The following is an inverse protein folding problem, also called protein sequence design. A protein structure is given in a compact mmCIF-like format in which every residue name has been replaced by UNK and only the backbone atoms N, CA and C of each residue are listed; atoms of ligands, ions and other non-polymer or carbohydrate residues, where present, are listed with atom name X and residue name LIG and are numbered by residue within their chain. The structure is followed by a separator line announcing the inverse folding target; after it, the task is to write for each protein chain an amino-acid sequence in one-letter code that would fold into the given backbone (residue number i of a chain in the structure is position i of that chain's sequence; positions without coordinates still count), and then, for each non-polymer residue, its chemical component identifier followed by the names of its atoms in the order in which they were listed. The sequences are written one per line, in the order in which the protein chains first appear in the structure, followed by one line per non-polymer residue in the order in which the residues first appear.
data_IF_732688964520
#
_entry.id   IF_732688964520
#
_cell.length_a   1.000
_cell.length_b   1.000
_cell.length_c   1.000
_cell.angle_alpha   90.00
_cell.angle_beta   90.00
_cell.angle_gamma   90.00
#
_symmetry.space_group_name_H-M   'P 1'
#
loop_
_entity.id
_entity.type
_entity.pdbx_description
1 polymer ?
#
# COMPACT_ATOMS: atom_id res chain seq x y z
N UNK A 1 13.93 1.73 10.01
CA UNK A 1 12.68 1.74 10.13
C UNK A 1 12.25 1.85 11.54
N UNK A 2 11.56 2.86 11.44
CA UNK A 2 10.61 3.01 12.76
C UNK A 2 8.82 3.09 12.73
N UNK A 3 7.95 2.20 13.83
CA UNK A 3 7.20 2.37 13.93
C UNK A 3 6.26 3.08 12.96
N UNK A 4 7.05 4.62 13.21
CA UNK A 4 6.15 5.30 12.49
C UNK A 4 6.47 5.46 11.37
N UNK A 5 7.74 4.97 10.78
CA UNK A 5 7.69 4.49 9.16
C UNK A 5 6.90 3.50 8.38
N UNK A 6 6.78 2.35 9.28
CA UNK A 6 5.71 1.39 9.19
C UNK A 6 4.57 1.94 8.83
N UNK A 7 3.82 2.78 9.60
CA UNK A 7 2.48 3.55 9.35
C UNK A 7 2.53 4.23 8.82
N UNK A 8 3.45 4.69 8.35
CA UNK A 8 3.46 5.95 6.96
C UNK A 8 3.60 5.43 5.65
N UNK A 9 4.23 4.18 5.75
CA UNK A 9 4.36 3.50 4.60
C UNK A 9 2.87 2.74 4.27
N UNK A 10 2.22 1.97 5.38
CA UNK A 10 1.14 1.32 5.02
C UNK A 10 -0.09 1.92 4.57
N UNK A 11 -0.57 3.54 5.12
CA UNK A 11 -1.08 4.76 4.94
C UNK A 11 -1.11 5.07 3.57
N UNK A 12 -0.11 5.20 2.77
CA UNK A 12 0.55 5.54 1.22
C UNK A 12 0.28 4.32 0.47
N UNK A 13 0.13 3.07 1.11
CA UNK A 13 0.10 2.01 0.36
C UNK A 13 -1.55 1.61 0.29
N UNK A 14 -2.43 2.20 1.20
CA UNK A 14 -3.53 2.31 1.39
C UNK A 14 -4.35 3.34 0.43
N UNK A 15 -3.74 4.49 0.45
CA UNK A 15 -3.92 5.77 -0.41
C UNK A 15 -3.98 5.49 -1.96
N UNK A 16 -2.74 5.05 -2.21
CA UNK A 16 -2.71 4.30 -3.45
C UNK A 16 -3.62 3.48 -4.74
N UNK A 17 -3.99 2.17 -3.32
CA UNK A 17 -4.86 1.58 -3.30
C UNK A 17 -6.29 2.23 -3.61
N UNK A 18 -6.99 2.62 -2.51
CA UNK A 18 -8.22 3.52 -2.83
C UNK A 18 -8.29 4.46 -4.50
N UNK A 19 -7.04 5.32 -4.45
CA UNK A 19 -6.79 5.77 -6.04
C UNK A 19 -6.91 5.32 -7.19
N UNK A 20 -6.52 3.77 -7.36
CA UNK A 20 -6.22 3.07 -8.19
C UNK A 20 -7.61 2.37 -8.34
N UNK A 21 -8.26 1.93 -6.91
CA UNK A 21 -9.58 0.82 -6.90
C UNK A 21 -10.30 1.95 -7.56
N UNK A 22 -10.97 3.65 -6.96
CA UNK A 22 -11.84 4.34 -7.38
C UNK A 22 -11.78 4.43 -9.08
N UNK A 23 -10.51 4.59 -9.65
CA UNK A 23 -10.79 4.76 -11.30
C UNK A 23 -11.49 3.13 -11.92
N UNK A 24 -11.42 2.54 -11.41
CA UNK A 24 -11.78 1.44 -12.07
C UNK A 24 -12.77 0.53 -11.44
N UNK A 25 -13.65 1.16 -10.46
CA UNK A 25 -14.82 0.91 -9.30
C UNK A 25 -16.21 0.65 -10.26
N UNK A 26 -17.51 -0.22 -10.49
CA UNK A 26 -18.32 -0.23 -10.87
C UNK A 26 -18.84 2.00 -10.27
N UNK A 27 -19.87 1.69 -10.96
CA UNK A 27 -20.55 3.42 -10.41
C UNK A 27 -21.90 2.92 -10.01
N UNK A 28 -22.69 2.24 -10.76
CA UNK A 28 -24.00 1.98 -10.74
C UNK A 28 -24.77 0.43 -10.24
N UNK A 29 -25.68 0.01 -9.23
CA UNK A 29 -26.28 -1.40 -9.58
C UNK A 29 -25.87 -1.53 -8.23
N UNK A 30 -26.94 -3.45 -8.06
CA UNK A 30 -26.26 -4.10 -6.34
C UNK A 30 -24.94 -4.59 -6.75
N UNK A 31 -24.23 -4.86 -7.88
CA UNK A 31 -23.04 -5.54 -8.17
C UNK A 31 -22.23 -4.22 -7.41
N UNK A 32 -22.44 -2.69 -7.86
CA UNK A 32 -21.66 -2.08 -7.62
C UNK A 32 -21.33 -1.78 -5.68
N UNK A 33 -22.30 -2.05 -5.42
CA UNK A 33 -22.37 -2.03 -3.56
C UNK A 33 -21.28 -3.26 -3.49
N UNK A 34 -21.54 -4.16 -3.33
CA UNK A 34 -20.57 -5.64 -3.48
C UNK A 34 -19.28 -5.38 -3.64
N UNK A 35 -18.86 -4.90 -4.55
CA UNK A 35 -17.72 -4.74 -5.29
C UNK A 35 -16.91 -3.43 -4.64
N UNK A 36 -17.57 -2.80 -4.05
CA UNK A 36 -16.70 -1.35 -2.83
C UNK A 36 -16.43 -2.22 -1.90
N UNK A 37 -17.33 -3.21 -1.38
CA UNK A 37 -17.33 -4.00 -0.07
C UNK A 37 -15.83 -4.70 0.00
N UNK A 38 -15.60 -4.94 -1.33
CA UNK A 38 -14.50 -6.09 -1.36
C UNK A 38 -13.84 -5.93 -1.55
N UNK A 39 -13.54 -4.17 -2.22
CA UNK A 39 -12.37 -3.31 -2.64
C UNK A 39 -12.22 -2.71 -1.33
N UNK A 40 -12.93 -2.37 -0.73
CA UNK A 40 -13.01 -1.59 0.83
C UNK A 40 -11.90 -3.01 1.29
N UNK A 41 -12.11 -3.88 1.80
CA UNK A 41 -11.99 -4.53 2.59
C UNK A 41 -10.39 -5.02 2.32
N UNK A 42 -9.54 -5.74 0.80
CA UNK A 42 -8.91 -5.59 0.27
C UNK A 42 -7.63 -4.54 0.52
N UNK A 43 -8.06 -3.04 0.39
CA UNK A 43 -7.38 -2.46 0.85
C UNK A 43 -7.06 -2.22 2.83
N UNK A 44 -8.31 -2.54 3.21
CA UNK A 44 -8.13 -2.28 4.58
C UNK A 44 -7.10 -3.54 4.49
N UNK A 45 -7.04 -5.13 4.07
CA UNK A 45 -6.09 -6.04 4.64
C UNK A 45 -3.99 -5.73 3.63
N UNK A 46 -4.56 -4.92 2.54
CA UNK A 46 -3.24 -4.45 2.34
C UNK A 46 -2.42 -3.48 3.34
N UNK A 47 -3.11 -2.75 4.14
CA UNK A 47 -2.33 -1.83 5.45
C UNK A 47 -2.08 -2.92 6.40
N UNK A 48 -3.42 -3.81 6.73
CA UNK A 48 -3.29 -4.50 7.89
C UNK A 48 -1.53 -5.22 8.00
N UNK A 49 -1.49 -6.40 6.79
CA UNK A 49 -0.68 -7.02 6.38
C UNK A 49 0.46 -6.38 6.70
N UNK A 50 0.99 -5.37 5.83
CA UNK A 50 2.08 -4.10 5.69
C UNK A 50 2.33 -4.12 7.51
N UNK A 51 1.44 -3.82 8.01
CA UNK A 51 1.94 -3.01 9.42
C UNK A 51 2.03 -4.63 9.69
N UNK A 52 1.74 -5.57 9.69
CA UNK A 52 1.94 -6.60 10.70
C UNK A 52 3.83 -7.63 10.32
N UNK A 53 3.81 -7.31 9.00
CA UNK A 53 5.13 -7.90 8.33
C UNK A 53 6.13 -6.67 9.27
N UNK A 54 5.89 -5.52 8.96
CA UNK A 54 6.74 -4.01 8.84
C UNK A 54 7.38 -4.50 10.17
N UNK A 55 6.48 -4.74 11.32
CA UNK A 55 6.50 -4.21 12.84
C UNK A 55 7.88 -5.80 13.09
N UNK A 56 6.82 -7.32 12.45
CA UNK A 56 7.64 -8.29 12.80
C UNK A 56 8.96 -8.23 12.17
N UNK A 57 9.06 -7.88 10.97
CA UNK A 57 11.02 -8.19 9.83
C UNK A 57 11.72 -7.12 9.87
N UNK A 58 10.91 -5.50 9.96
CA UNK A 58 11.68 -4.80 9.32
C UNK A 58 11.89 -3.32 10.51
N UNK A 59 10.90 -3.54 11.59
CA UNK A 59 10.93 -2.69 13.19
C UNK A 59 12.44 -2.74 13.91
N UNK A 60 13.48 -2.02 13.71
CA UNK A 60 14.48 -2.02 14.37
C UNK A 60 15.67 -2.37 13.44
N UNK A 61 15.30 -2.82 12.45
CA UNK A 61 16.33 -3.23 11.66
C UNK A 61 17.15 -1.83 10.46
N UNK A 62 17.77 -1.51 9.77
CA UNK A 62 18.66 -0.75 9.42
C UNK A 62 17.60 -1.55 7.81
N UNK A 63 16.96 -0.04 6.84
CA UNK A 63 16.55 -0.53 5.55
C UNK A 63 16.92 0.70 4.88
N UNK A 64 17.00 0.75 3.41
CA UNK A 64 17.05 1.98 2.46
C UNK A 64 16.32 2.66 2.94
N UNK A 65 16.83 4.00 3.06
CA UNK A 65 16.11 5.01 3.36
C UNK A 65 15.49 5.28 1.76
N UNK A 66 16.19 5.22 0.69
CA UNK A 66 16.03 5.35 -0.92
C UNK A 66 14.72 4.54 -1.12
N UNK A 67 14.78 2.98 -0.83
CA UNK A 67 13.50 2.49 -1.36
C UNK A 67 12.50 2.81 -0.45
N UNK A 68 12.57 2.99 0.91
CA UNK A 68 10.92 3.28 1.53
C UNK A 68 10.54 5.08 1.17
N UNK A 69 11.60 6.19 0.20
CA UNK A 69 11.29 6.98 -0.33
C UNK A 69 10.56 6.70 -1.68
N UNK A 70 11.03 6.05 -2.53
CA UNK A 70 10.30 4.96 -3.74
C UNK A 70 9.01 5.05 -3.67
N UNK A 71 8.80 4.14 -2.55
CA UNK A 71 7.45 3.59 -2.00
C UNK A 71 6.16 4.73 -1.78
N UNK A 72 6.78 5.92 -0.92
CA UNK A 72 6.59 7.07 -0.74
C UNK A 72 5.97 7.90 -1.99
N UNK A 73 7.15 8.07 -2.84
CA UNK A 73 7.00 9.03 -4.11
C UNK A 73 6.09 8.02 -5.28
N UNK A 74 5.49 6.63 -4.64
CA UNK A 74 5.04 5.92 -6.68
C UNK A 74 3.68 6.33 -6.24
N UNK A 75 3.15 6.38 -7.49
CA UNK A 75 1.36 6.73 -7.41
C UNK A 75 0.84 5.32 -7.63
N UNK A 76 1.26 4.51 -7.97
CA UNK A 76 0.85 3.36 -8.52
C UNK A 76 1.14 2.51 -8.09
N UNK A 77 0.30 1.07 -7.54
CA UNK A 77 0.72 -0.18 -7.16
C UNK A 77 1.97 -1.05 -8.07
N UNK A 78 1.67 -0.44 -9.43
CA UNK A 78 2.85 -0.58 -10.29
C UNK A 78 3.62 -0.20 -9.80
N UNK A 79 4.01 1.09 -9.79
CA UNK A 79 5.27 1.82 -9.57
C UNK A 79 5.80 1.22 -8.25
N UNK A 80 5.50 0.81 -7.01
CA UNK A 80 5.56 0.68 -5.87
C UNK A 80 6.18 -0.81 -5.73
N UNK A 81 6.41 -1.89 -7.05
CA UNK A 81 6.77 -3.06 -7.25
C UNK A 81 8.08 -2.94 -7.94
N UNK A 82 8.09 -1.58 -8.62
CA UNK A 82 9.38 -1.42 -9.41
C UNK A 82 10.27 -0.86 -8.14
N UNK A 83 10.14 -0.39 -6.71
CA UNK A 83 10.95 0.24 -5.73
C UNK A 83 11.93 -1.23 -5.32
N UNK A 84 11.72 -1.97 -5.53
CA UNK A 84 12.52 -3.02 -5.15
C UNK A 84 13.70 -3.77 -6.32
N UNK A 85 13.58 -3.07 -7.49
CA UNK A 85 14.87 -3.02 -8.48
C UNK A 85 15.18 -1.46 -8.90
N UNK A 86 15.03 -0.95 -8.48
CA UNK A 86 15.84 0.21 -8.42
C UNK A 86 17.92 0.26 -8.25
N UNK A 87 17.85 -1.54 -7.45
CA UNK A 87 19.35 -1.51 -7.47
C UNK A 87 19.98 -1.76 -8.60
N UNK A 88 19.97 -1.33 -9.85
CA UNK A 88 20.75 -1.55 -10.80
C UNK A 88 21.35 -0.15 -11.26
#
# INVERSE_FOLDING_TARGET
MTQADCDRVGKHMRSVWDAEAAAVAPKEGPVSERARLVIKAEGDRIENDWSADCKRELEGRKVDDKEVECILKAGSIAAIQLCAHEKR
#
